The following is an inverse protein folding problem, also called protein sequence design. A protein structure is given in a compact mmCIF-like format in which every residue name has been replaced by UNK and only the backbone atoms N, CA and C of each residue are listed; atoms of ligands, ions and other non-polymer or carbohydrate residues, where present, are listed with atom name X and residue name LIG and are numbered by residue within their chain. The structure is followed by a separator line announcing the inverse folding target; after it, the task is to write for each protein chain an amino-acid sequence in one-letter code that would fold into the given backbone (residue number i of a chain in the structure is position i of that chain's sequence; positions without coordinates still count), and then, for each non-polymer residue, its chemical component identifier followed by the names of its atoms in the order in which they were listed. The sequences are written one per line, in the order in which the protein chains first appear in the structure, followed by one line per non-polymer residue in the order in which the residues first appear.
data_IF_967021156351
#
_entry.id   IF_967021156351
#
_cell.length_a   1.000
_cell.length_b   1.000
_cell.length_c   1.000
_cell.angle_alpha   90.00
_cell.angle_beta   90.00
_cell.angle_gamma   90.00
#
_symmetry.space_group_name_H-M   'P 1'
#
loop_
_entity.id
_entity.type
_entity.pdbx_description
1 polymer ?
#
# COMPACT_ATOMS: atom_id res chain seq x y z
N UNK A 1 -14.86 1.10 -24.91
CA UNK A 1 -14.29 0.71 -23.19
C UNK A 1 -12.82 0.86 -23.04
N UNK A 2 -12.12 -0.47 -23.89
CA UNK A 2 -10.82 0.45 -23.57
C UNK A 2 -10.00 1.24 -23.09
N UNK A 3 -9.96 2.11 -24.20
CA UNK A 3 -8.93 3.51 -24.16
C UNK A 3 -9.04 4.32 -22.61
N UNK A 4 -10.66 3.86 -22.06
CA UNK A 4 -10.91 4.95 -20.90
C UNK A 4 -9.70 3.74 -19.65
N UNK A 5 -10.25 2.33 -19.75
CA UNK A 5 -9.70 1.08 -18.73
C UNK A 5 -8.13 1.40 -18.79
N UNK A 6 -8.08 2.14 -20.23
CA UNK A 6 -6.39 2.07 -20.02
C UNK A 6 -5.88 3.36 -19.38
N UNK A 7 -6.39 4.34 -19.79
CA UNK A 7 -6.33 5.54 -19.12
C UNK A 7 -6.17 5.47 -17.16
N UNK A 8 -7.20 4.92 -16.49
CA UNK A 8 -7.04 4.46 -14.95
C UNK A 8 -6.10 3.97 -15.08
N UNK A 9 -5.95 2.59 -15.55
CA UNK A 9 -4.39 1.76 -15.62
C UNK A 9 -3.24 2.60 -15.49
N UNK A 10 -3.26 3.17 -16.26
CA UNK A 10 -2.17 4.33 -16.40
C UNK A 10 -2.32 4.87 -15.24
N UNK A 11 -2.70 5.79 -15.00
CA UNK A 11 -3.06 6.43 -13.97
C UNK A 11 -3.29 5.60 -12.29
N UNK A 12 -3.41 4.93 -11.89
CA UNK A 12 -2.90 3.93 -11.03
C UNK A 12 -1.88 3.85 -10.90
N UNK A 13 -1.18 2.86 -11.51
CA UNK A 13 0.54 2.46 -11.60
C UNK A 13 0.85 3.58 -11.48
N UNK A 14 0.88 4.75 -12.13
CA UNK A 14 1.70 6.28 -12.18
C UNK A 14 1.47 6.54 -10.42
N UNK A 15 0.49 6.74 -10.31
CA UNK A 15 0.04 7.89 -9.17
C UNK A 15 0.57 6.91 -7.73
N UNK A 16 0.22 5.17 -7.63
CA UNK A 16 0.91 4.25 -6.39
C UNK A 16 2.18 3.77 -6.68
N UNK A 17 2.88 4.32 -7.94
CA UNK A 17 4.07 4.06 -7.63
C UNK A 17 4.71 4.44 -6.05
N UNK A 18 5.46 2.79 -5.70
CA UNK A 18 6.70 2.69 -4.88
C UNK A 18 7.98 3.25 -5.34
N UNK A 19 9.23 3.28 -4.40
CA UNK A 19 10.36 4.04 -4.32
C UNK A 19 11.28 3.63 -5.59
N UNK A 20 10.96 1.64 -5.52
CA UNK A 20 11.84 1.21 -6.12
C UNK A 20 10.82 0.41 -7.40
N UNK A 21 11.91 0.06 -8.59
CA UNK A 21 10.69 -0.51 -9.65
C UNK A 21 10.25 -1.80 -9.60
N UNK A 22 8.76 -1.58 -9.56
CA UNK A 22 7.80 -2.87 -9.22
C UNK A 22 7.37 -2.85 -8.01
N UNK A 23 7.49 -1.60 -7.64
CA UNK A 23 6.73 -1.92 -5.73
C UNK A 23 5.77 -0.60 -5.82
N UNK A 24 5.01 -0.89 -5.43
CA UNK A 24 3.32 0.05 -5.14
C UNK A 24 3.14 0.79 -3.78
N UNK A 25 2.52 1.77 -3.27
CA UNK A 25 2.64 2.04 -1.90
C UNK A 25 1.25 3.04 -2.43
N UNK A 26 0.30 2.30 -1.30
CA UNK A 26 -1.25 3.92 -0.96
C UNK A 26 -0.84 5.26 -0.51
N UNK A 27 -0.99 5.51 -1.25
CA UNK A 27 -1.25 7.42 -0.81
C UNK A 27 -2.11 7.51 0.61
N UNK A 28 -2.18 8.82 0.88
CA UNK A 28 -3.12 8.81 2.01
C UNK A 28 -2.89 8.61 3.53
N UNK A 29 -1.46 7.50 4.00
CA UNK A 29 -1.86 7.51 5.51
C UNK A 29 -1.16 8.69 6.21
N UNK A 30 -2.01 8.73 7.17
CA UNK A 30 -1.15 9.56 8.49
C UNK A 30 -0.32 9.34 9.26
N UNK A 31 0.83 9.83 8.60
CA UNK A 31 2.10 9.70 9.30
C UNK A 31 2.15 10.51 10.73
N UNK A 32 1.52 11.46 11.14
CA UNK A 32 1.20 12.48 12.66
C UNK A 32 0.35 12.19 13.35
N UNK A 33 -0.60 10.92 13.25
CA UNK A 33 -1.69 10.29 14.08
C UNK A 33 -1.37 10.61 15.15
N UNK A 34 -1.78 11.10 16.41
CA UNK A 34 -1.58 10.54 17.99
C UNK A 34 -2.88 9.80 18.30
N UNK A 35 -3.91 9.95 17.21
CA UNK A 35 -5.24 9.36 17.96
C UNK A 35 -5.24 8.07 17.63
N UNK A 36 -4.40 6.89 16.74
CA UNK A 36 -4.84 5.85 16.21
C UNK A 36 -3.61 5.28 16.89
N UNK A 37 -3.86 4.40 16.75
CA UNK A 37 -2.43 3.22 17.11
C UNK A 37 -1.73 2.52 16.17
N UNK A 38 -2.42 2.19 14.88
CA UNK A 38 -2.39 1.93 13.47
C UNK A 38 -2.44 3.44 12.50
N UNK A 39 -1.84 3.90 11.98
CA UNK A 39 -2.22 5.04 11.10
C UNK A 39 -3.20 4.23 10.08
N UNK A 40 -4.34 4.47 9.50
CA UNK A 40 -5.33 3.90 8.72
C UNK A 40 -4.87 4.21 7.04
N UNK A 41 -5.23 2.93 6.51
CA UNK A 41 -4.84 3.09 4.68
C UNK A 41 -6.38 2.86 3.94
N UNK A 42 -7.23 3.99 4.21
CA UNK A 42 -8.55 3.98 3.74
C UNK A 42 -8.18 3.79 2.26
N UNK A 43 -7.58 3.85 0.96
CA UNK A 43 -7.27 3.99 0.12
C UNK A 43 -7.32 2.62 -0.61
N UNK A 44 -6.66 1.76 0.62
CA UNK A 44 -6.92 0.48 0.25
C UNK A 44 -8.55 -0.74 0.34
N UNK A 45 -9.03 0.15 1.17
CA UNK A 45 -10.79 -0.50 1.35
C UNK A 45 -10.47 -1.65 2.29
N UNK A 46 -9.31 -1.68 3.28
CA UNK A 46 -9.56 -2.23 4.70
C UNK A 46 -8.75 -1.18 5.19
N UNK A 47 -9.30 -0.33 5.90
CA UNK A 47 -8.77 1.02 6.60
C UNK A 47 -8.28 0.66 7.38
N UNK A 48 -8.61 -0.42 8.68
CA UNK A 48 -7.50 -0.75 9.83
C UNK A 48 -7.29 -1.28 9.64
N UNK A 49 -6.99 -2.17 8.43
CA UNK A 49 -5.71 -3.41 8.20
C UNK A 49 -4.49 -2.85 9.06
N UNK A 50 -3.80 -3.59 9.64
CA UNK A 50 -2.65 -3.09 10.56
C UNK A 50 -1.35 -3.09 9.40
N UNK A 51 -0.66 -2.15 9.39
CA UNK A 51 0.13 -1.70 8.13
C UNK A 51 1.64 -1.41 9.13
N UNK A 52 2.92 -1.00 8.44
CA UNK A 52 3.66 -0.06 9.03
C UNK A 52 3.38 0.43 10.13
N UNK A 53 4.01 0.60 11.75
CA UNK A 53 3.69 1.73 12.65
C UNK A 53 3.83 3.25 12.35
N UNK A 54 5.00 3.64 11.77
CA UNK A 54 5.71 4.73 11.12
C UNK A 54 5.66 4.82 9.71
N UNK A 55 4.51 5.09 8.95
CA UNK A 55 3.98 5.53 7.64
C UNK A 55 5.55 6.45 7.24
N UNK A 56 5.96 5.72 5.87
CA UNK A 56 6.78 6.87 5.22
C UNK A 56 6.81 6.62 4.39
N UNK A 57 7.45 7.21 3.26
CA UNK A 57 7.68 7.29 1.43
C UNK A 57 8.28 5.70 1.10
N UNK A 58 8.73 5.24 2.27
CA UNK A 58 9.64 3.85 1.68
C UNK A 58 8.57 2.97 1.89
N UNK A 59 7.52 2.94 1.93
CA UNK A 59 6.95 2.15 2.37
C UNK A 59 6.45 1.01 1.52
N UNK A 60 6.18 -0.34 0.49
CA UNK A 60 5.36 -0.83 -0.43
C UNK A 60 4.55 -1.52 -0.15
N UNK A 61 3.31 -1.87 -0.38
CA UNK A 61 2.45 -2.72 0.39
C UNK A 61 1.70 -4.06 -0.73
N UNK A 62 2.09 -4.89 -0.02
CA UNK A 62 1.57 -6.29 -0.99
C UNK A 62 0.13 -6.67 -2.17
N UNK A 63 -0.66 -6.37 -1.18
CA UNK A 63 -1.71 -6.21 -1.58
C UNK A 63 -2.38 -5.24 -2.83
N UNK A 64 -1.27 -4.01 -2.88
CA UNK A 64 -1.32 -2.78 -3.73
C UNK A 64 -0.43 -3.76 -5.20
N UNK A 65 0.85 -4.38 -4.80
CA UNK A 65 1.41 -5.38 -6.18
C UNK A 65 0.60 -6.19 -6.25
N UNK A 66 0.06 -7.19 -5.45
CA UNK A 66 -0.78 -7.97 -6.23
C UNK A 66 -1.99 -7.66 -6.97
N UNK A 67 -2.94 -6.48 -7.23
CA UNK A 67 -3.69 -5.76 -7.64
C UNK A 67 -2.93 -5.28 -8.82
N UNK A 68 -1.77 -4.91 -8.82
CA UNK A 68 -1.38 -4.40 -10.27
C UNK A 68 -0.80 -5.53 -10.72
N UNK A 69 -0.21 -6.34 -10.40
CA UNK A 69 0.28 -7.24 -11.16
C UNK A 69 -1.29 -8.23 -12.05
N UNK A 70 -2.57 -8.17 -11.54
CA UNK A 70 -3.58 -8.94 -11.91
C UNK A 70 -3.80 -7.68 -12.95
N UNK A 71 -3.73 -6.56 -12.74
CA UNK A 71 -4.13 -5.22 -13.73
C UNK A 71 -3.18 -5.51 -15.03
N UNK A 72 -1.95 -5.67 -14.73
CA UNK A 72 -1.32 -5.47 -15.89
C UNK A 72 -0.90 -6.92 -16.71
N UNK A 73 -1.69 -8.10 -16.26
CA UNK A 73 -2.18 -9.02 -17.33
C UNK A 73 -3.43 -9.24 -17.47
N UNK A 74 -4.54 -8.57 -16.91
CA UNK A 74 -5.77 -8.34 -17.82
C UNK A 74 -5.90 -7.17 -19.11
N UNK A 75 -4.83 -5.89 -18.28
CA UNK A 75 -4.10 -4.56 -19.60
C UNK A 75 -3.78 -5.66 -20.56
N UNK A 76 -2.90 -6.41 -20.44
CA UNK A 76 -2.28 -7.13 -21.60
C UNK A 76 -2.93 -7.87 -22.92
N UNK A 77 -3.90 -9.16 -22.22
CA UNK A 77 -5.06 -9.38 -23.12
C UNK A 77 -5.63 -8.32 -23.47
N UNK A 78 -6.29 -7.62 -22.91
CA UNK A 78 -6.84 -6.47 -23.39
C UNK A 78 -5.80 -5.63 -24.78
N UNK A 79 -4.39 -5.09 -24.60
CA UNK A 79 -4.14 -4.95 -25.81
C UNK A 79 -4.23 -5.86 -26.94
N UNK A 80 -3.61 -7.32 -26.71
CA UNK A 80 -4.14 -8.06 -27.43
C UNK A 80 -4.66 -8.29 -28.76
N UNK A 81 -6.28 -8.04 -27.73
CA UNK A 81 -7.79 -8.17 -28.37
C UNK A 81 -8.22 -6.87 -29.02
N UNK A 82 -7.86 -5.26 -28.96
CA UNK A 82 -8.02 -4.15 -29.52
C UNK A 82 -7.05 -3.56 -29.98
N UNK A 83 -5.80 -3.64 -30.12
CA UNK A 83 -4.57 -2.57 -30.54
C UNK A 83 -3.91 -3.98 -31.77
N UNK A 84 -3.25 -2.80 -32.27
CA UNK A 84 -2.60 -3.05 -33.36
C UNK A 84 -1.13 -3.36 -33.57
N UNK A 85 -0.53 -3.60 -34.32
CA UNK A 85 1.33 -3.92 -34.56
C UNK A 85 1.74 -3.87 -32.70
N UNK A 86 3.02 -3.44 -32.65
CA UNK A 86 3.50 -3.28 -31.50
C UNK A 86 2.59 -2.88 -30.74
N UNK A 87 1.31 -2.39 -30.56
CA UNK A 87 1.03 -1.86 -29.33
C UNK A 87 0.13 -3.18 -28.99
N UNK A 88 -0.19 -4.21 -29.53
CA UNK A 88 -0.77 -5.60 -28.72
C UNK A 88 0.12 -5.66 -28.01
N UNK A 89 1.58 -5.86 -27.45
CA UNK A 89 2.52 -6.03 -26.35
C UNK A 89 2.38 -4.77 -25.61
N UNK A 90 2.10 -3.75 -25.26
CA UNK A 90 2.73 -2.64 -25.01
C UNK A 90 2.98 -2.55 -23.05
N UNK A 91 1.81 -3.88 -23.09
CA UNK A 91 1.96 -4.29 -21.01
C UNK A 91 2.87 -5.45 -20.74
N UNK A 92 3.03 -6.23 -22.27
CA UNK A 92 3.59 -7.50 -21.74
C UNK A 92 4.74 -7.55 -21.15
N UNK A 93 5.90 -6.50 -20.80
CA UNK A 93 6.91 -6.21 -20.10
C UNK A 93 6.26 -5.48 -18.52
N UNK A 94 5.65 -5.36 -18.23
CA UNK A 94 4.84 -4.29 -16.79
C UNK A 94 4.40 -5.82 -16.58
N UNK A 95 3.55 -7.13 -17.11
CA UNK A 95 2.89 -8.33 -16.39
C UNK A 95 3.92 -9.48 -16.43
N UNK A 96 5.14 -9.50 -16.98
CA UNK A 96 5.91 -10.21 -16.92
C UNK A 96 6.97 -9.88 -15.46
N UNK A 97 7.25 -8.25 -15.45
CA UNK A 97 7.98 -7.69 -14.30
C UNK A 97 7.26 -8.41 -12.88
N UNK A 98 5.74 -8.10 -13.01
CA UNK A 98 5.34 -7.95 -11.70
C UNK A 98 4.81 -9.97 -11.52
N UNK A 99 4.59 -10.72 -12.28
CA UNK A 99 4.53 -12.05 -12.35
C UNK A 99 5.87 -12.75 -11.68
N UNK A 100 6.87 -12.06 -11.78
CA UNK A 100 8.40 -12.81 -11.21
C UNK A 100 8.09 -12.92 -9.86
N UNK A 101 8.19 -13.98 -9.54
CA UNK A 101 8.19 -14.69 -8.62
C UNK A 101 9.40 -14.55 -7.29
N UNK A 102 10.43 -14.55 -7.82
CA UNK A 102 11.89 -14.08 -6.87
C UNK A 102 11.62 -12.70 -6.49
N UNK A 103 10.92 -11.40 -7.55
CA UNK A 103 10.83 -10.44 -6.82
C UNK A 103 9.86 -10.55 -6.33
N UNK A 104 9.08 -10.97 -6.00
CA UNK A 104 7.78 -11.06 -5.02
C UNK A 104 8.68 -11.01 -3.83
N UNK A 105 9.38 -12.77 -3.70
CA UNK A 105 10.01 -13.59 -2.89
C UNK A 105 11.49 -12.35 -1.67
N UNK A 106 11.77 -11.63 -2.67
CA UNK A 106 12.80 -10.32 -2.49
C UNK A 106 12.52 -9.47 -1.65
N UNK A 107 11.26 -9.12 -2.12
CA UNK A 107 10.96 -7.98 -1.50
C UNK A 107 9.62 -8.14 -0.44
N UNK A 108 8.67 -9.20 -0.56
CA UNK A 108 7.78 -9.68 0.67
C UNK A 108 7.56 -10.63 1.36
N UNK A 109 8.26 -11.54 1.26
CA UNK A 109 8.73 -12.55 1.84
C UNK A 109 9.63 -12.48 2.88
N UNK A 110 8.82 -12.88 4.18
CA UNK A 110 10.04 -12.85 5.59
C UNK A 110 9.86 -14.12 5.92
N UNK A 111 11.23 -14.69 5.76
CA UNK A 111 11.38 -16.30 6.08
C UNK A 111 11.32 -16.86 7.55
N UNK A 112 11.53 -15.44 8.66
CA UNK A 112 11.16 -15.62 10.10
C UNK A 112 9.74 -15.92 10.50
N UNK A 113 8.63 -15.15 9.64
CA UNK A 113 7.60 -15.84 9.71
C UNK A 113 6.54 -16.83 8.82
N UNK A 114 7.53 -17.10 7.47
CA UNK A 114 6.89 -18.07 6.66
C UNK A 114 5.98 -17.26 6.18
N UNK A 115 5.66 -16.06 5.65
CA UNK A 115 4.38 -15.37 5.25
C UNK A 115 4.99 -14.36 4.82
N UNK A 116 4.05 -13.51 3.44
CA UNK A 116 4.52 -12.16 2.52
C UNK A 116 3.80 -11.18 3.52
N UNK A 117 4.84 -9.72 3.20
CA UNK A 117 3.90 -8.97 4.37
C UNK A 117 4.77 -7.65 3.46
N UNK A 118 3.61 -6.52 3.64
CA UNK A 118 3.88 -5.09 3.48
C UNK A 118 5.70 -5.00 4.17
N UNK A 119 6.07 -3.85 3.58
CA UNK A 119 7.48 -3.49 4.12
C UNK A 119 7.04 -2.06 4.50
N UNK A 120 8.11 -1.14 5.21
CA UNK A 120 7.97 -0.52 6.29
C UNK A 120 8.53 -0.07 7.66
N UNK A 121 8.74 0.52 8.29
CA UNK A 121 8.92 1.17 8.99
C UNK A 121 8.00 0.82 10.72
N UNK A 122 8.30 -0.30 11.38
CA UNK A 122 7.27 -1.12 12.08
C UNK A 122 7.39 -1.06 13.44
N UNK A 123 7.12 -1.09 14.21
CA UNK A 123 7.66 -1.46 15.87
C UNK A 123 5.91 -1.49 16.29
N UNK A 124 6.33 -2.73 17.23
CA UNK A 124 5.49 -3.52 17.98
C UNK A 124 5.12 -2.76 19.98
N UNK A 125 6.12 -2.02 19.95
CA UNK A 125 6.32 -0.66 21.08
C UNK A 125 5.46 0.06 20.79
N UNK A 126 4.41 0.44 20.25
CA UNK A 126 3.28 0.78 20.09
C UNK A 126 2.15 1.33 21.50
N UNK A 127 1.77 1.86 21.97
CA UNK A 127 0.37 1.60 22.70
C UNK A 127 -0.67 2.89 22.85
N UNK A 128 -1.80 3.10 22.64
CA UNK A 128 -3.02 3.88 23.48
C UNK A 128 -2.35 4.49 25.00
N UNK A 129 -2.58 5.42 25.47
CA UNK A 129 -2.43 5.74 26.75
C UNK A 129 -3.76 7.38 27.47
N UNK A 130 -3.88 7.21 28.50
CA UNK A 130 -4.97 7.97 29.07
C UNK A 130 -4.09 9.18 29.77
N UNK A 131 -4.21 10.25 29.17
CA UNK A 131 -3.43 11.20 29.85
C UNK A 131 -4.72 12.04 30.41
N UNK A 132 -4.48 12.29 31.62
CA UNK A 132 -5.43 13.19 32.78
C UNK A 132 -5.40 14.05 31.96
N UNK A 133 -6.68 14.95 32.00
CA UNK A 133 -6.76 16.66 31.86
C UNK A 133 -6.91 17.41 33.26
N UNK A 134 -5.86 18.40 33.81
CA UNK A 134 -6.50 18.91 35.04
C UNK A 134 -7.18 20.23 34.54
N UNK A 135 -8.43 20.30 35.13
CA UNK A 135 -9.15 22.16 34.43
C UNK A 135 -9.57 21.89 36.06
N UNK A 136 -9.38 22.95 36.78
CA UNK A 136 -9.75 23.41 37.81
C UNK A 136 -11.85 23.85 37.59
N UNK A 137 -11.83 23.02 39.07
CA UNK A 137 -13.79 23.31 39.10
C UNK A 137 -14.06 22.31 38.11
N UNK A 138 -13.72 21.32 37.32
CA UNK A 138 -14.17 20.32 36.01
C UNK A 138 -14.11 19.03 36.99
N UNK A 139 -14.83 17.98 36.56
CA UNK A 139 -14.21 16.74 36.55
C UNK A 139 -13.15 15.98 35.96
N UNK A 140 -12.77 15.04 36.05
CA UNK A 140 -11.67 14.50 35.18
C UNK A 140 -12.21 13.95 34.13
N UNK A 141 -11.08 14.56 32.83
CA UNK A 141 -11.30 14.30 31.95
C UNK A 141 -9.99 13.78 31.26
N UNK A 142 -9.89 13.46 30.67
CA UNK A 142 -8.75 12.49 29.94
C UNK A 142 -8.79 12.31 28.08
N UNK A 143 -7.48 12.85 27.89
CA UNK A 143 -6.93 12.40 26.38
C UNK A 143 -6.73 10.82 26.09
N UNK A 144 -6.75 10.58 25.35
CA UNK A 144 -6.07 9.35 24.14
C UNK A 144 -5.05 9.21 23.75
N UNK A 145 -3.99 9.43 23.76
CA UNK A 145 -2.93 9.41 22.93
C UNK A 145 -2.00 8.30 22.48
N UNK A 146 -1.17 8.20 21.20
CA UNK A 146 -0.43 7.11 20.79
C UNK A 146 0.64 7.52 21.42
N UNK A 147 1.64 6.38 21.98
CA UNK A 147 2.81 6.52 22.03
C UNK A 147 3.59 5.29 21.82
N UNK A 148 4.73 5.94 21.40
CA UNK A 148 6.00 4.95 20.48
C UNK A 148 5.84 5.74 19.10
#
# INVERSE_FOLDING_TARGET
MYPRLERWYRWLRKSQAGKEKGTFRWRGRNATTVKELNPKTMASGLDDYPRASHPSKEEYHLDLRCWMALGSRVMNRLAHLYEEGKNKNKYTAEASLLADFEDLLRLHWSSDKNAFFDFGRHSDKVRLIRKPIKIKGQPDQYIVERLG
#
